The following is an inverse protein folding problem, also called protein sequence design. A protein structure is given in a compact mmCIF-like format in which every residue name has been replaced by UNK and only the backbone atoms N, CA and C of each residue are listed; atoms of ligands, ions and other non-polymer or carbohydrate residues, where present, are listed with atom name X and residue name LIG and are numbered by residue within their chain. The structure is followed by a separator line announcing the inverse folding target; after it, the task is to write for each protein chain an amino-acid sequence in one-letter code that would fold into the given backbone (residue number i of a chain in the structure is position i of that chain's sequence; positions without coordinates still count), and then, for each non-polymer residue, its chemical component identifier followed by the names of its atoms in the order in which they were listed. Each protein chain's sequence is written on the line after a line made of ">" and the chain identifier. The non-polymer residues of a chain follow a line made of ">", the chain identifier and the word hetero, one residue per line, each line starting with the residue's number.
data_IF_348331572447
#
_entry.id   IF_348331572447
#
_cell.length_a   1.000
_cell.length_b   1.000
_cell.length_c   1.000
_cell.angle_alpha   90.00
_cell.angle_beta   90.00
_cell.angle_gamma   90.00
#
_symmetry.space_group_name_H-M   'P 1'
#
loop_
_entity.id
_entity.type
_entity.pdbx_description
1 polymer ?
#
# COMPACT_ATOMS: atom_id res chain seq x y z
N UNK A 1 14.67 18.03 6.86
CA UNK A 1 15.56 16.90 6.78
C UNK A 1 15.15 15.51 7.11
N UNK A 2 15.15 14.76 6.14
CA UNK A 2 14.67 13.48 5.45
C UNK A 2 15.34 12.12 6.24
N UNK A 3 14.89 12.39 7.61
CA UNK A 3 14.79 11.07 8.70
C UNK A 3 14.67 9.85 7.28
N UNK A 4 16.15 9.19 6.80
CA UNK A 4 16.03 7.47 5.97
C UNK A 4 14.84 7.06 6.98
N UNK A 5 14.09 6.32 6.39
CA UNK A 5 13.18 5.73 7.27
C UNK A 5 13.60 4.40 7.09
N UNK A 6 14.28 3.41 8.29
CA UNK A 6 14.92 2.52 8.19
C UNK A 6 13.65 1.27 8.16
N UNK A 7 13.05 0.90 7.22
CA UNK A 7 12.26 -0.10 7.32
C UNK A 7 12.71 -1.34 7.54
N UNK A 8 12.38 -1.74 9.11
CA UNK A 8 13.12 -2.88 9.48
C UNK A 8 11.69 -4.22 9.29
N UNK A 9 11.34 -3.95 7.58
CA UNK A 9 10.43 -5.16 7.48
C UNK A 9 10.72 -6.46 7.87
N UNK A 10 9.97 -7.64 7.93
CA UNK A 10 10.81 -8.99 8.33
C UNK A 10 11.31 -9.15 7.28
N UNK A 11 12.09 -10.39 7.67
CA UNK A 11 13.48 -10.99 7.01
C UNK A 11 13.07 -11.42 5.58
N UNK A 12 11.55 -11.41 4.86
CA UNK A 12 11.12 -11.86 3.39
C UNK A 12 11.29 -10.17 2.78
N UNK A 13 11.49 -9.15 3.21
CA UNK A 13 11.39 -7.81 2.71
C UNK A 13 12.72 -7.39 1.73
N UNK A 14 12.53 -6.61 0.95
CA UNK A 14 13.22 -6.14 -0.04
C UNK A 14 13.08 -5.23 -0.45
N UNK A 15 13.94 -3.78 -0.30
CA UNK A 15 13.59 -2.62 -0.95
C UNK A 15 14.08 -2.46 -2.45
N UNK A 16 13.41 -2.77 -3.18
CA UNK A 16 14.13 -2.39 -4.63
C UNK A 16 13.96 -1.13 -5.36
N UNK A 17 13.64 -0.11 -5.09
CA UNK A 17 13.92 1.33 -4.97
C UNK A 17 13.12 1.79 -4.09
N UNK A 18 13.67 3.08 -3.96
CA UNK A 18 13.40 3.97 -3.13
C UNK A 18 13.84 5.59 -3.76
N UNK A 19 12.72 6.53 -3.75
CA UNK A 19 13.10 7.35 -4.17
C UNK A 19 12.36 8.91 -3.38
N UNK A 20 12.57 9.99 -3.08
CA UNK A 20 12.43 10.96 -2.42
C UNK A 20 10.50 10.39 -1.93
N UNK A 21 10.07 10.61 -2.59
CA UNK A 21 8.67 10.15 -2.04
C UNK A 21 7.97 8.72 -2.61
N UNK A 22 8.42 8.01 -3.32
CA UNK A 22 8.04 6.82 -3.98
C UNK A 22 9.17 5.56 -3.44
N UNK A 23 8.21 4.47 -3.17
CA UNK A 23 9.07 3.41 -2.70
C UNK A 23 8.56 2.19 -3.32
N UNK A 24 9.66 0.85 -3.59
CA UNK A 24 8.90 -0.36 -4.59
C UNK A 24 9.68 -1.06 -3.55
N UNK A 25 8.78 -1.90 -2.94
CA UNK A 25 8.80 -2.89 -1.66
C UNK A 25 8.76 -3.94 -2.70
N UNK A 26 9.49 -5.34 -2.31
CA UNK A 26 9.25 -6.55 -2.72
C UNK A 26 9.31 -7.58 -0.99
N UNK A 27 8.21 -8.20 -1.06
CA UNK A 27 8.16 -8.94 -0.20
C UNK A 27 7.52 -10.26 -0.56
N UNK A 28 7.19 -11.27 0.63
CA UNK A 28 6.60 -12.57 0.72
C UNK A 28 5.32 -12.53 1.04
N UNK A 29 4.20 -12.73 0.75
CA UNK A 29 2.98 -12.85 1.58
C UNK A 29 2.63 -14.69 1.23
N UNK A 30 3.04 -14.88 2.34
CA UNK A 30 2.39 -16.88 2.51
C UNK A 30 0.78 -16.86 3.04
N UNK A 31 0.26 -17.20 1.78
CA UNK A 31 -1.32 -18.13 2.73
C UNK A 31 -0.93 -19.29 3.76
N UNK A 32 -1.45 -19.20 4.62
CA UNK A 32 -1.61 -20.13 5.66
C UNK A 32 -2.77 -20.01 6.26
N UNK A 33 -3.73 -21.53 6.65
CA UNK A 33 -4.86 -21.96 7.28
C UNK A 33 -5.77 -20.97 7.57
N UNK A 34 -5.29 -20.20 8.53
CA UNK A 34 -6.19 -18.61 8.67
C UNK A 34 -6.18 -17.80 8.49
N UNK A 35 -5.41 -17.47 7.10
CA UNK A 35 -5.22 -16.21 6.69
C UNK A 35 -5.58 -15.91 5.49
N UNK A 36 -6.51 -14.59 4.85
CA UNK A 36 -6.06 -14.04 3.74
C UNK A 36 -5.63 -13.52 3.15
N UNK A 37 -5.64 -12.80 1.58
CA UNK A 37 -4.74 -12.01 1.30
C UNK A 37 -4.94 -10.47 1.87
N UNK A 38 -6.48 -10.41 2.12
CA UNK A 38 -6.84 -9.22 2.55
C UNK A 38 -6.56 -8.80 4.08
N UNK A 39 -6.20 -9.59 4.72
CA UNK A 39 -5.74 -9.71 6.21
C UNK A 39 -4.26 -9.38 6.04
N UNK A 40 -3.37 -10.28 5.16
CA UNK A 40 -2.07 -9.76 4.99
C UNK A 40 -1.54 -8.59 4.78
N UNK A 41 -2.37 -7.80 3.41
CA UNK A 41 -2.76 -6.41 3.15
C UNK A 41 -2.98 -5.23 4.33
N UNK A 42 -3.56 -6.03 5.41
CA UNK A 42 -4.02 -5.19 6.37
C UNK A 42 -3.43 -4.90 7.30
N UNK A 43 -2.58 -5.66 7.74
CA UNK A 43 -1.53 -6.19 8.55
C UNK A 43 -0.20 -5.39 8.24
N UNK A 44 0.34 -5.65 7.06
CA UNK A 44 1.56 -4.98 6.27
C UNK A 44 1.19 -3.31 6.58
N UNK A 45 -0.05 -2.17 6.40
CA UNK A 45 -0.25 -1.80 5.97
C UNK A 45 -0.19 -0.83 7.72
N UNK A 46 -0.80 -1.89 8.49
CA UNK A 46 -1.10 -1.49 9.80
C UNK A 46 0.17 -1.27 10.39
N UNK A 47 1.07 -2.23 10.39
CA UNK A 47 2.22 -2.27 10.79
C UNK A 47 3.28 -0.76 10.64
N UNK A 48 3.14 -0.83 8.81
CA UNK A 48 3.37 0.73 7.77
C UNK A 48 3.06 1.57 8.67
N UNK A 49 1.22 1.74 8.72
CA UNK A 49 0.70 2.98 9.56
C UNK A 49 1.57 3.00 10.99
N UNK A 50 1.86 2.03 11.87
CA UNK A 50 2.15 2.11 13.01
C UNK A 50 3.60 3.09 13.49
N UNK A 51 4.98 2.70 12.53
CA UNK A 51 5.77 2.88 12.49
C UNK A 51 6.14 4.23 11.99
N UNK A 52 4.80 4.82 10.64
CA UNK A 52 4.85 6.05 9.88
C UNK A 52 4.04 7.31 10.74
N UNK A 53 3.53 6.83 11.66
CA UNK A 53 2.09 7.58 12.10
C UNK A 53 1.06 7.93 10.96
N UNK A 54 1.31 7.34 10.64
CA UNK A 54 0.09 7.38 9.18
C UNK A 54 -1.19 6.99 9.02
N UNK A 55 -2.19 7.39 8.93
CA UNK A 55 -3.49 6.53 8.50
C UNK A 55 -3.87 5.96 7.23
N UNK A 56 -4.21 5.09 6.39
CA UNK A 56 -5.15 4.64 5.07
C UNK A 56 -6.01 3.90 5.11
N UNK A 57 -6.89 4.44 4.11
CA UNK A 57 -8.35 3.99 3.99
C UNK A 57 -7.90 3.02 2.88
N UNK A 58 -9.43 2.04 2.60
CA UNK A 58 -9.39 0.84 1.59
C UNK A 58 -9.70 1.99 0.60
N UNK A 59 -9.32 2.12 -0.13
CA UNK A 59 -9.76 2.78 -1.97
C UNK A 59 -10.51 1.44 -2.43
N UNK A 60 -9.77 0.75 -2.93
CA UNK A 60 -10.45 -0.10 -3.73
C UNK A 60 -9.67 -1.49 -3.56
N UNK A 61 -10.48 -2.79 -3.80
CA UNK A 61 -9.92 -3.62 -3.73
C UNK A 61 -10.29 -4.86 -5.17
N UNK A 62 -9.36 -5.62 -5.42
CA UNK A 62 -9.36 -6.58 -6.39
C UNK A 62 -9.30 -7.66 -6.32
N UNK A 63 -10.01 -8.81 -5.82
CA UNK A 63 -9.90 -10.12 -5.98
C UNK A 63 -9.79 -10.43 -7.02
N UNK A 64 -8.97 -12.06 -7.39
CA UNK A 64 -8.57 -12.69 -8.26
C UNK A 64 -8.82 -11.74 -9.96
N UNK A 65 -7.70 -11.39 -10.32
CA UNK A 65 -7.51 -11.43 -11.93
C UNK A 65 -6.63 -12.31 -12.55
N UNK A 66 -6.87 -12.49 -14.05
CA UNK A 66 -5.70 -13.40 -15.18
C UNK A 66 -4.87 -13.01 -14.48
N UNK A 67 -3.99 -11.92 -14.25
CA UNK A 67 -2.87 -11.25 -14.58
C UNK A 67 -2.10 -11.15 -12.85
N UNK A 68 -2.77 -11.37 -11.77
CA UNK A 68 -2.36 -11.46 -10.41
C UNK A 68 -3.53 -11.82 -9.36
N UNK A 69 -3.12 -12.76 -8.68
CA UNK A 69 -3.98 -13.41 -7.47
C UNK A 69 -5.08 -12.37 -6.59
N UNK A 70 -3.64 -10.91 -6.18
CA UNK A 70 -4.94 -10.34 -5.65
C UNK A 70 -4.23 -9.02 -5.64
N UNK A 71 -5.11 -8.09 -5.16
CA UNK A 71 -4.38 -6.12 -5.25
C UNK A 71 -5.47 -5.61 -4.34
N UNK A 72 -4.42 -5.01 -3.76
CA UNK A 72 -5.97 -3.93 -2.52
C UNK A 72 -5.03 -2.40 -2.69
N UNK A 73 -5.80 -1.59 -2.98
CA UNK A 73 -4.92 -0.07 -3.23
C UNK A 73 -5.74 0.75 -2.02
N UNK A 74 -4.74 1.70 -1.05
CA UNK A 74 -5.22 2.52 -0.18
C UNK A 74 -4.80 4.00 -0.39
N UNK A 75 -5.62 4.64 0.15
CA UNK A 75 -5.06 5.98 0.39
C UNK A 75 -4.87 6.75 1.19
N UNK A 76 -4.70 7.88 1.34
CA UNK A 76 -4.03 8.35 3.11
C UNK A 76 -5.60 9.33 3.45
N UNK A 77 -5.89 8.89 4.77
CA UNK A 77 -7.19 9.04 5.11
C UNK A 77 -7.69 11.07 5.36
N UNK A 78 -6.81 11.59 4.89
CA UNK A 78 -6.41 13.09 4.54
C UNK A 78 -6.99 13.29 2.70
N UNK A 79 -6.93 12.21 2.24
CA UNK A 79 -7.43 12.15 0.54
C UNK A 79 -8.31 12.86 0.64
N UNK A 80 -8.89 14.03 -0.36
CA UNK A 80 -10.19 13.77 -0.82
C UNK A 80 -11.26 13.12 -1.17
N UNK A 81 -11.04 12.35 -2.49
CA UNK A 81 -11.23 11.48 -3.13
C UNK A 81 -12.52 10.51 -2.70
N UNK A 82 -12.66 11.01 -0.90
CA UNK A 82 -13.21 9.60 -0.19
C UNK A 82 -14.11 10.94 0.72
N UNK A 83 -13.72 11.96 0.81
CA UNK A 83 -15.18 13.40 2.07
C UNK A 83 -16.00 13.50 0.84
N UNK A 84 -17.02 12.87 1.26
CA UNK A 84 -18.34 13.23 0.32
C UNK A 84 -18.36 14.34 0.71
N UNK A 85 -18.11 16.02 -0.04
CA UNK A 85 -19.11 16.79 -0.10
C UNK A 85 -20.66 17.23 -0.11
N UNK A 86 -21.34 16.38 0.58
CA UNK A 86 -22.56 16.65 0.67
C UNK A 86 -22.63 18.37 1.39
N UNK A 87 -22.01 19.51 0.52
CA UNK A 87 -21.71 20.87 1.01
C UNK A 87 -23.11 21.18 1.65
N UNK A 88 -24.31 20.37 1.73
CA UNK A 88 -25.59 20.63 2.73
C UNK A 88 -25.51 19.61 3.99
N UNK A 89 -24.95 18.98 4.29
CA UNK A 89 -24.72 18.26 5.39
C UNK A 89 -23.91 18.35 6.61
N UNK A 90 -22.77 19.41 6.43
CA UNK A 90 -22.20 19.62 7.93
C UNK A 90 -21.95 20.71 8.10
N UNK A 91 -22.20 21.70 9.03
CA UNK A 91 -22.51 22.67 9.40
C UNK A 91 -21.07 23.37 9.76
N UNK A 92 -20.03 22.71 10.37
CA UNK A 92 -18.81 22.73 10.87
C UNK A 92 -18.07 22.72 9.19
N UNK A 93 -17.52 23.69 8.03
CA UNK A 93 -16.50 23.41 7.23
C UNK A 93 -15.28 24.02 7.87
N UNK A 94 -15.23 24.26 8.78
CA UNK A 94 -13.81 24.21 9.84
C UNK A 94 -13.01 22.74 10.04
N UNK A 95 -13.74 21.45 10.48
CA UNK A 95 -13.31 20.45 10.66
C UNK A 95 -13.10 19.52 10.01
N UNK A 96 -13.08 19.50 8.31
CA UNK A 96 -13.03 19.02 7.83
C UNK A 96 -11.51 18.94 6.98
N UNK A 97 -10.74 18.70 7.60
CA UNK A 97 -8.98 18.84 7.54
C UNK A 97 -8.07 17.50 6.42
N UNK A 98 -8.84 18.48 5.47
CA UNK A 98 -8.76 17.84 3.78
C UNK A 98 -7.25 18.07 3.34
N UNK A 99 -5.97 17.67 3.07
CA UNK A 99 -4.79 18.24 3.18
C UNK A 99 -4.54 18.10 1.48
N UNK A 100 -5.72 17.22 0.70
CA UNK A 100 -5.48 17.07 -0.68
C UNK A 100 -4.65 16.15 -0.75
N UNK A 101 -4.10 14.66 0.16
CA UNK A 101 -3.09 14.03 0.54
C UNK A 101 -3.44 13.00 -0.86
N UNK A 102 -2.40 13.18 -1.84
CA UNK A 102 -2.11 12.14 -2.73
C UNK A 102 -1.53 11.03 -2.77
N UNK A 103 -0.76 10.48 -1.50
CA UNK A 103 -0.45 9.32 -1.00
C UNK A 103 -1.54 8.24 -1.01
N UNK A 104 -0.51 6.85 -1.44
CA UNK A 104 -1.31 5.94 -2.00
C UNK A 104 -0.03 4.72 -1.66
N UNK A 105 -1.28 3.72 -1.43
CA UNK A 105 -0.12 2.24 -1.26
C UNK A 105 -0.79 1.40 -2.09
N UNK A 106 -0.06 1.04 -2.71
CA UNK A 106 -0.66 -0.36 -3.97
C UNK A 106 -0.37 -1.69 -3.53
N UNK A 107 -0.81 -2.35 -2.88
CA UNK A 107 0.29 -4.02 -2.82
C UNK A 107 -0.78 -4.94 -3.52
N UNK A 108 0.08 -5.73 -4.58
CA UNK A 108 -0.23 -6.73 -5.94
C UNK A 108 0.58 -7.70 -5.45
N UNK A 109 -0.43 -9.29 -5.14
CA UNK A 109 0.07 -10.13 -4.94
C UNK A 109 0.03 -10.95 -6.33
N UNK A 110 1.12 -11.39 -6.76
CA UNK A 110 1.79 -12.02 -8.21
C UNK A 110 1.03 -13.10 -8.44
N UNK A 111 0.60 -13.94 -9.80
CA UNK A 111 0.14 -15.13 -9.84
C UNK A 111 1.73 -16.02 -10.24
N UNK A 112 2.38 -17.02 -9.00
CA UNK A 112 3.57 -17.95 -9.51
C UNK A 112 3.09 -18.49 -10.78
N UNK A 113 3.63 -18.47 -11.86
CA UNK A 113 3.34 -19.82 -13.12
C UNK A 113 4.69 -19.60 -13.89
N UNK A 114 4.58 -20.42 -14.63
CA UNK A 114 5.68 -20.83 -15.17
C UNK A 114 6.83 -19.65 -15.98
N UNK A 115 5.85 -18.83 -16.68
CA UNK A 115 6.28 -17.71 -17.62
C UNK A 115 6.57 -16.19 -16.43
N UNK A 116 6.01 -16.26 -15.39
CA UNK A 116 5.93 -15.46 -14.53
C UNK A 116 6.94 -15.07 -13.76
N UNK A 117 7.31 -16.72 -13.41
CA UNK A 117 8.39 -16.79 -12.48
C UNK A 117 10.12 -16.87 -13.77
N UNK A 118 10.20 -16.99 -15.30
CA UNK A 118 10.80 -16.68 -16.18
C UNK A 118 11.58 -14.96 -16.57
N UNK A 119 9.93 -14.51 -15.70
CA UNK A 119 9.99 -12.73 -16.38
C UNK A 119 10.77 -12.11 -15.31
N UNK A 120 10.45 -12.54 -13.72
CA UNK A 120 10.44 -11.64 -12.47
C UNK A 120 11.51 -12.40 -11.66
N UNK A 121 12.34 -11.59 -12.01
CA UNK A 121 14.20 -12.38 -10.64
C UNK A 121 13.07 -12.33 -9.28
N UNK A 122 12.45 -11.88 -8.76
CA UNK A 122 11.88 -11.71 -7.32
C UNK A 122 11.14 -12.55 -7.05
N UNK A 123 9.62 -13.15 -8.42
CA UNK A 123 9.67 -14.38 -7.82
C UNK A 123 9.96 -15.42 -7.78
N UNK A 124 11.55 -15.65 -8.83
CA UNK A 124 12.27 -16.88 -8.51
C UNK A 124 12.85 -16.83 -7.10
N UNK A 125 12.77 -15.56 -6.47
CA UNK A 125 13.75 -15.55 -4.70
C UNK A 125 12.38 -15.95 -4.15
N UNK A 126 11.17 -16.16 -4.41
CA UNK A 126 9.73 -16.45 -3.27
C UNK A 126 9.54 -14.95 -3.42
N UNK A 127 9.85 -13.46 -3.69
CA UNK A 127 8.90 -12.91 -3.12
C UNK A 127 7.96 -12.06 -4.17
N UNK A 128 6.46 -12.50 -3.87
CA UNK A 128 5.99 -12.69 -4.62
C UNK A 128 4.60 -11.40 -4.54
N UNK A 129 5.04 -10.43 -3.82
CA UNK A 129 4.39 -9.38 -3.42
C UNK A 129 4.76 -8.49 -3.69
N UNK A 130 4.36 -7.24 -4.41
CA UNK A 130 5.16 -6.08 -4.96
C UNK A 130 4.18 -4.93 -4.20
N UNK A 131 4.60 -3.98 -3.48
CA UNK A 131 4.17 -2.96 -2.96
C UNK A 131 4.80 -1.56 -3.55
N UNK A 132 3.40 -0.86 -4.05
CA UNK A 132 3.82 1.11 -4.28
C UNK A 132 3.84 1.59 -2.77
N UNK A 133 4.76 2.54 -2.30
CA UNK A 133 4.33 3.53 -1.50
C UNK A 133 4.45 4.83 -2.45
N UNK A 134 3.39 5.85 -2.50
CA UNK A 134 3.73 6.98 -3.38
C UNK A 134 3.27 8.06 -1.76
N UNK A 135 3.78 8.78 -1.06
CA UNK A 135 4.53 9.99 -0.17
C UNK A 135 4.09 11.51 -0.80
N UNK A 136 2.82 11.71 -2.10
CA UNK A 136 2.92 13.17 -2.25
C UNK A 136 2.01 13.78 -1.30
N UNK A 137 2.80 14.49 -0.15
CA UNK A 137 2.63 15.88 0.40
C UNK A 137 2.69 16.66 -0.33
N UNK A 138 1.88 17.48 -1.13
CA UNK A 138 1.85 18.92 -1.31
C UNK A 138 1.57 19.91 -0.49
N UNK A 139 3.15 20.45 -0.04
CA UNK A 139 2.79 21.68 1.08
C UNK A 139 2.28 22.61 -0.02
N UNK A 140 1.29 23.01 0.36
CA UNK A 140 0.37 24.64 0.11
C UNK A 140 1.22 25.37 0.92
#
# INVERSE_FOLDING_TARGET
>A
MFKTINFNFDIFSKVISASANNYLIRTKFTLEENNTFSELCNNWVQHFSTVTKTNWIVYKTYPNKQRYAYRKDYMCQHASKHKSLSVEQTPDKNRIRNKNCQASIKILIKNETPNTLRKDEFLRKGLNTEIKVILLIKVS
#
